data_IF_864431413787
#
_entry.id   IF_864431413787
#
_cell.length_a   1.000
_cell.length_b   1.000
_cell.length_c   1.000
_cell.angle_alpha   90.00
_cell.angle_beta   90.00
_cell.angle_gamma   90.00
#
_symmetry.space_group_name_H-M   'P 1'
#
loop_
_entity.id
_entity.type
_entity.pdbx_description
1 polymer ?
#
# COMPACT_ATOMS: atom_id res chain seq x y z
N UNK A 1 15.34 31.86 5.32
CA UNK A 1 15.33 30.40 5.13
C UNK A 1 15.40 30.02 3.57
N UNK A 2 15.46 29.28 3.06
CA UNK A 2 15.53 28.83 1.72
C UNK A 2 14.65 28.12 1.10
N UNK A 3 14.07 28.84 0.61
CA UNK A 3 12.58 27.67 -0.02
C UNK A 3 12.61 27.54 -1.30
N UNK A 4 14.11 27.18 -1.99
CA UNK A 4 13.91 27.33 -3.40
C UNK A 4 13.76 25.28 -3.27
N UNK A 5 13.86 24.93 -2.08
CA UNK A 5 13.25 23.26 -2.78
C UNK A 5 12.01 23.25 -2.55
N UNK A 6 11.37 24.03 -2.36
CA UNK A 6 9.71 23.65 -2.39
C UNK A 6 9.24 23.77 -3.65
N UNK A 7 9.84 24.30 -5.00
CA UNK A 7 9.16 24.20 -6.25
C UNK A 7 9.40 23.47 -7.35
N UNK A 8 9.44 21.83 -6.54
CA UNK A 8 10.01 21.07 -7.31
C UNK A 8 8.45 19.94 -8.10
N UNK A 9 8.46 19.15 -9.33
CA UNK A 9 7.53 18.72 -9.13
C UNK A 9 7.14 17.23 -8.49
N UNK A 10 6.53 16.85 -7.76
CA UNK A 10 6.25 15.61 -7.15
C UNK A 10 5.94 14.66 -8.06
N UNK A 11 6.25 13.49 -8.46
CA UNK A 11 5.86 12.81 -9.48
C UNK A 11 4.34 11.90 -8.76
N UNK A 12 3.70 11.05 -9.80
CA UNK A 12 2.57 10.59 -9.13
C UNK A 12 3.24 9.20 -8.43
N UNK A 13 2.32 8.78 -7.35
CA UNK A 13 2.81 7.09 -7.40
C UNK A 13 1.95 6.52 -8.26
N UNK A 14 2.43 5.65 -9.25
CA UNK A 14 1.74 4.94 -10.56
C UNK A 14 1.55 3.37 -9.47
N UNK A 15 0.39 2.36 -10.36
CA UNK A 15 0.06 1.03 -9.79
C UNK A 15 1.25 0.25 -9.36
N UNK A 16 2.03 0.16 -10.51
CA UNK A 16 3.97 -0.43 -10.43
C UNK A 16 4.31 0.01 -9.83
N UNK A 17 4.50 0.93 -8.43
CA UNK A 17 5.21 1.56 -7.53
C UNK A 17 4.18 1.37 -6.66
N UNK A 18 3.17 1.56 -6.33
CA UNK A 18 2.37 0.36 -5.11
C UNK A 18 2.51 -0.66 -5.19
N UNK A 19 2.50 -1.66 -6.58
CA UNK A 19 2.98 -2.86 -5.92
C UNK A 19 4.35 -3.29 -5.68
N UNK A 20 4.84 -2.79 -5.72
CA UNK A 20 6.74 -2.70 -5.11
C UNK A 20 6.35 -2.78 -4.02
N UNK A 21 5.95 -1.44 -3.26
CA UNK A 21 6.03 -0.99 -2.58
C UNK A 21 5.22 -2.06 -1.09
N UNK A 22 3.91 -2.42 -1.48
CA UNK A 22 3.29 -3.36 -0.88
C UNK A 22 4.21 -4.75 -0.85
N UNK A 23 4.67 -5.10 -2.12
CA UNK A 23 5.51 -6.32 -1.64
C UNK A 23 7.11 -5.94 -0.81
N UNK A 24 7.81 -5.00 -0.59
CA UNK A 24 8.72 -4.40 0.33
C UNK A 24 7.88 -4.47 1.44
N UNK A 25 6.88 -4.01 1.94
CA UNK A 25 6.20 -3.49 3.38
C UNK A 25 5.77 -4.96 3.80
N UNK A 26 5.42 -6.14 2.86
CA UNK A 26 5.49 -7.31 3.34
C UNK A 26 6.45 -8.31 3.48
N UNK A 27 7.40 -8.07 3.56
CA UNK A 27 8.89 -8.14 3.83
C UNK A 27 9.27 -9.39 2.56
N UNK A 28 8.41 -9.58 1.30
CA UNK A 28 9.22 -10.42 0.22
C UNK A 28 9.86 -10.21 -0.65
N UNK A 29 10.74 -10.83 -1.23
CA UNK A 29 11.83 -10.93 -2.13
C UNK A 29 10.36 -11.27 -3.53
N UNK A 30 11.09 -10.42 -4.68
CA UNK A 30 10.26 -11.33 -5.57
C UNK A 30 9.85 -12.42 -6.11
N UNK A 31 10.84 -13.23 -5.71
CA UNK A 31 10.47 -14.34 -5.86
C UNK A 31 9.54 -15.38 -5.12
N UNK A 32 9.59 -15.01 -3.81
CA UNK A 32 8.84 -15.52 -3.36
C UNK A 32 7.12 -15.34 -3.01
N UNK A 33 7.35 -13.82 -3.42
CA UNK A 33 5.91 -13.27 -3.98
C UNK A 33 5.18 -13.88 -4.97
N UNK A 34 6.29 -14.27 -6.16
CA UNK A 34 5.62 -15.00 -7.05
C UNK A 34 5.26 -16.57 -7.19
N UNK A 35 6.30 -17.34 -6.38
CA UNK A 35 5.68 -18.58 -5.47
C UNK A 35 4.63 -18.36 -4.57
N UNK A 36 4.12 -17.49 -3.84
CA UNK A 36 2.89 -17.33 -3.18
C UNK A 36 1.45 -17.10 -4.05
N UNK A 37 1.83 -16.57 -5.21
CA UNK A 37 0.39 -15.85 -6.12
C UNK A 37 0.61 -17.06 -7.39
N UNK A 38 1.59 -18.06 -7.57
CA UNK A 38 1.63 -19.13 -8.53
C UNK A 38 1.54 -18.37 -9.87
N UNK A 39 2.78 -17.31 -9.79
CA UNK A 39 3.08 -16.20 -11.33
C UNK A 39 4.56 -16.88 -11.37
N UNK A 40 4.84 -16.07 -12.59
CA UNK A 40 6.53 -16.61 -12.76
C UNK A 40 7.44 -15.18 -12.10
N UNK A 41 8.42 -15.24 -11.48
CA UNK A 41 9.36 -14.10 -11.00
C UNK A 41 9.21 -12.91 -11.60
N UNK A 42 9.76 -13.66 -13.55
CA UNK A 42 9.83 -12.33 -14.06
C UNK A 42 8.84 -11.21 -14.38
N UNK A 43 6.90 -12.20 -14.00
CA UNK A 43 5.87 -11.44 -14.43
C UNK A 43 6.06 -10.60 -13.45
N UNK A 44 6.66 -10.44 -11.86
CA UNK A 44 6.50 -9.58 -11.25
C UNK A 44 7.48 -8.50 -11.08
N UNK A 45 8.78 -9.00 -11.79
CA UNK A 45 9.57 -8.13 -12.19
C UNK A 45 8.86 -6.97 -13.30
N UNK A 46 8.52 -7.28 -14.48
CA UNK A 46 7.41 -6.82 -15.46
C UNK A 46 6.46 -5.91 -14.91
N UNK A 47 5.61 -6.20 -14.15
CA UNK A 47 5.01 -5.58 -13.17
C UNK A 47 4.86 -4.25 -12.51
N UNK A 48 6.19 -4.53 -11.90
CA UNK A 48 7.07 -3.51 -10.81
C UNK A 48 7.88 -2.83 -11.72
N UNK A 49 8.20 -3.16 -12.74
CA UNK A 49 8.69 -2.16 -13.70
C UNK A 49 7.93 -1.09 -14.56
N UNK A 50 6.49 -1.78 -14.84
CA UNK A 50 5.69 -1.05 -15.62
C UNK A 50 6.03 -1.63 -16.98
N UNK A 51 6.82 -2.77 -17.16
CA UNK A 51 6.74 -3.03 -18.74
C UNK A 51 5.36 -4.02 -18.85
N UNK A 52 4.53 -4.81 -18.07
CA UNK A 52 3.16 -5.10 -18.16
C UNK A 52 2.40 -4.87 -16.85
N UNK A 53 1.07 -4.25 -17.29
CA UNK A 53 -0.32 -4.02 -16.33
C UNK A 53 -0.31 -5.63 -15.96
N UNK A 54 -0.67 -5.73 -14.85
CA UNK A 54 -1.55 -7.09 -14.23
C UNK A 54 -2.55 -7.43 -14.40
N UNK A 55 -3.42 -8.30 -14.96
CA UNK A 55 -4.47 -8.77 -15.07
C UNK A 55 -5.26 -8.31 -13.13
N UNK A 56 -6.61 -8.23 -13.31
CA UNK A 56 -7.45 -8.05 -11.64
C UNK A 56 -7.13 -9.24 -10.63
N UNK A 57 -7.19 -10.33 -11.88
CA UNK A 57 -6.64 -11.71 -10.77
C UNK A 57 -5.09 -11.78 -9.78
N UNK A 58 -4.51 -10.98 -11.16
CA UNK A 58 -2.71 -10.89 -10.20
C UNK A 58 -3.03 -9.55 -9.01
N UNK A 59 -4.00 -9.00 -9.28
CA UNK A 59 -3.92 -8.19 -8.58
C UNK A 59 -4.86 -8.23 -6.92
N UNK A 60 -5.55 -9.16 -7.01
CA UNK A 60 -6.22 -9.54 -5.91
C UNK A 60 -5.50 -10.89 -5.76
N UNK A 61 -4.46 -11.78 -6.05
CA UNK A 61 -3.59 -12.52 -5.58
C UNK A 61 -2.62 -11.66 -4.56
N UNK A 62 -1.93 -10.53 -4.89
CA UNK A 62 -0.78 -9.91 -4.53
C UNK A 62 -1.38 -8.74 -3.70
N UNK A 63 -2.99 -8.58 -3.06
CA UNK A 63 -3.52 -7.81 -2.07
C UNK A 63 -3.69 -9.05 -1.07
N UNK A 64 -3.75 -10.35 -1.76
CA UNK A 64 -3.94 -11.01 -0.07
C UNK A 64 -2.55 -11.91 0.31
N UNK A 65 -1.70 -12.20 -0.75
CA UNK A 65 -0.23 -11.76 -0.47
C UNK A 65 0.61 -10.84 0.63
N UNK A 66 0.22 -9.76 0.29
CA UNK A 66 0.64 -8.42 0.72
C UNK A 66 -0.16 -8.30 2.45
N UNK A 67 -0.79 -8.24 2.08
CA UNK A 67 -2.65 -7.75 2.92
C UNK A 67 -3.24 -6.20 2.62
N UNK A 68 -2.31 -5.74 1.79
CA UNK A 68 -3.09 -4.14 1.47
C UNK A 68 -4.33 -4.39 0.37
N UNK A 69 -4.92 -3.21 0.30
CA UNK A 69 -6.79 -3.54 -0.03
C UNK A 69 -5.93 -3.47 -1.80
N UNK A 70 -6.66 -4.47 -2.47
CA UNK A 70 -6.90 -4.12 -3.91
C UNK A 70 -7.02 -2.80 -4.35
N UNK A 71 -8.00 -1.82 -4.14
CA UNK A 71 -8.34 -0.57 -4.04
C UNK A 71 -7.38 0.17 -4.44
N UNK A 72 -6.33 0.19 -3.00
CA UNK A 72 -5.13 1.11 -3.13
C UNK A 72 -3.89 0.57 -3.91
N UNK A 73 -3.77 -0.64 -4.09
CA UNK A 73 -2.82 -1.37 -5.40
C UNK A 73 -3.17 -0.82 -6.49
N UNK A 74 -4.73 -0.74 -6.93
CA UNK A 74 -4.89 0.14 -8.51
C UNK A 74 -5.27 1.32 -8.49
N UNK A 75 -5.37 1.83 -7.21
CA UNK A 75 -6.13 3.49 -7.57
C UNK A 75 -4.84 4.28 -6.56
N UNK A 76 -4.79 4.14 -5.38
CA UNK A 76 -4.49 4.43 -4.21
C UNK A 76 -4.81 4.96 -3.70
N UNK A 77 -6.23 4.65 -3.36
CA UNK A 77 -6.78 4.72 -2.77
C UNK A 77 -7.68 3.63 -1.43
N UNK A 78 -7.10 4.27 -0.40
CA UNK A 78 -7.71 3.87 0.68
C UNK A 78 -9.29 3.84 0.71
N UNK A 79 -10.36 3.23 0.20
CA UNK A 79 -11.90 3.21 0.65
C UNK A 79 -11.45 2.23 2.15
N UNK A 80 -11.08 3.19 3.52
CA UNK A 80 -11.56 2.66 4.67
C UNK A 80 -13.00 1.93 4.65
N UNK A 81 -13.34 0.37 4.84
CA UNK A 81 -14.30 0.00 5.39
C UNK A 81 -15.10 0.94 6.91
N UNK A 82 -15.18 1.90 6.93
CA UNK A 82 -15.38 2.87 8.12
C UNK A 82 -17.17 2.67 8.07
N UNK A 83 -17.76 1.92 8.69
CA UNK A 83 -18.93 1.95 9.08
C UNK A 83 -19.39 3.29 8.90
N UNK A 84 -20.48 4.27 8.43
CA UNK A 84 -21.14 5.33 8.00
C UNK A 84 -20.82 6.12 9.32
N UNK A 85 -19.72 7.09 9.38
CA UNK A 85 -19.11 8.28 10.78
C UNK A 85 -18.82 9.58 9.97
N UNK A 86 -19.12 10.95 9.75
CA UNK A 86 -18.91 12.16 9.25
C UNK A 86 -17.32 12.42 9.59
N UNK A 87 -16.63 11.63 10.26
CA UNK A 87 -15.48 12.77 10.74
C UNK A 87 -14.05 11.77 10.19
N UNK A 88 -14.09 11.30 9.18
CA UNK A 88 -12.82 11.19 7.99
C UNK A 88 -11.97 11.81 8.36
N UNK A 89 -11.46 12.61 9.12
CA UNK A 89 -10.04 13.43 9.30
C UNK A 89 -9.61 13.44 10.39
N UNK A 90 -8.54 13.10 10.71
CA UNK A 90 -7.64 13.38 11.83
C UNK A 90 -8.13 13.41 13.54
N UNK A 91 -7.36 12.00 14.04
CA UNK A 91 -6.60 12.47 15.48
C UNK A 91 -6.09 10.92 15.45
N UNK A 92 -4.33 10.96 15.90
CA UNK A 92 -4.04 10.27 16.40
C UNK A 92 -4.67 9.85 17.95
N UNK A 93 -4.83 8.97 18.71
CA UNK A 93 -4.89 8.54 20.22
C UNK A 93 -4.27 9.08 20.76
N UNK A 94 -3.81 9.87 21.41
CA UNK A 94 -2.95 10.14 22.23
C UNK A 94 -2.85 8.80 23.63
N UNK A 95 -2.21 8.24 23.62
CA UNK A 95 -2.35 7.15 24.53
C UNK A 95 -1.99 7.41 25.68
N UNK A 96 -2.91 8.77 26.85
CA UNK A 96 -2.70 8.58 27.95
C UNK A 96 -2.94 7.88 28.74
N UNK A 97 -2.09 6.65 28.98
CA UNK A 97 -2.20 5.28 29.98
C UNK A 97 -2.02 6.59 31.32
N UNK A 98 -3.51 6.56 31.88
CA UNK A 98 -3.47 6.74 33.41
C UNK A 98 -4.95 5.91 34.18
N UNK A 99 -4.43 4.80 34.06
CA UNK A 99 -5.56 3.82 34.84
C UNK A 99 -5.49 4.17 36.54
N UNK A 100 -6.05 5.13 36.90
CA UNK A 100 -5.64 4.97 38.33
C UNK A 100 -7.09 3.92 38.98
N UNK A 101 -6.17 2.84 39.92
CA UNK A 101 -7.21 2.36 40.70
C UNK A 101 -7.96 3.22 41.52
N UNK A 102 -9.51 2.37 41.59
CA UNK A 102 -10.65 2.69 42.49
C UNK A 102 -10.26 2.57 44.09
N UNK A 103 -10.35 3.52 44.96
CA UNK A 103 -10.21 2.86 46.76
C UNK A 103 -11.49 2.71 47.24
#
# INVERSE_FOLDING_TARGET
>A
MTTVYDQGRVPEIQPRHRLRIAREEAGLEQTELAERIGISRQSVSNAESGKTSPRKVVFNAWALATGVPVSWLQTGTVESPRPDGPDGGSELPHLDSNQEPFD
#
